data_IF_726288728633
#
_entry.id   IF_726288728633
#
_cell.length_a   1.000
_cell.length_b   1.000
_cell.length_c   1.000
_cell.angle_alpha   90.00
_cell.angle_beta   90.00
_cell.angle_gamma   90.00
#
_symmetry.space_group_name_H-M   'P 1'
#
loop_
_entity.id
_entity.type
_entity.pdbx_description
1 polymer ?
#
# COMPACT_ATOMS: atom_id res chain seq x y z
N UNK A 1 2.11 8.54 4.98
CA UNK A 1 2.45 7.85 6.05
C UNK A 1 0.62 7.77 6.98
N UNK A 2 0.16 7.11 6.77
CA UNK A 2 -1.15 7.44 7.64
C UNK A 2 -1.10 7.33 9.00
N UNK A 3 -0.89 9.08 10.15
CA UNK A 3 -0.58 8.49 11.55
C UNK A 3 -1.36 7.60 12.16
N UNK A 4 -2.25 6.89 11.87
CA UNK A 4 -3.19 5.95 12.21
C UNK A 4 -2.40 5.21 12.76
N UNK A 5 -1.39 4.54 11.20
CA UNK A 5 -1.21 2.79 11.13
C UNK A 5 0.25 2.75 12.17
N UNK A 6 0.69 4.26 12.06
CA UNK A 6 1.80 3.86 13.26
C UNK A 6 1.20 3.68 14.21
N UNK A 7 0.24 4.42 14.69
CA UNK A 7 -0.25 4.83 16.27
C UNK A 7 -0.82 3.52 16.86
N UNK A 8 -1.58 2.62 15.82
CA UNK A 8 -1.38 1.09 16.02
C UNK A 8 -0.71 0.19 15.74
N UNK A 9 0.68 0.30 15.25
CA UNK A 9 1.33 -0.07 15.74
C UNK A 9 2.29 -0.47 16.87
N UNK A 10 2.42 1.16 17.01
CA UNK A 10 3.07 1.42 18.66
C UNK A 10 2.08 1.04 19.89
N UNK A 11 0.60 0.97 19.53
CA UNK A 11 0.02 0.27 20.54
C UNK A 11 0.30 -1.54 20.60
N UNK A 12 0.08 -1.96 19.99
CA UNK A 12 0.23 -3.47 20.01
C UNK A 12 1.90 -3.52 20.02
N UNK A 13 3.19 -3.09 20.35
CA UNK A 13 4.48 -3.36 20.59
C UNK A 13 4.36 -3.08 21.94
N UNK A 14 3.54 -1.87 22.33
CA UNK A 14 3.21 -1.74 23.76
C UNK A 14 2.74 -2.34 24.45
N UNK A 15 1.79 -3.19 24.22
CA UNK A 15 1.04 -4.61 24.74
C UNK A 15 1.60 -5.74 24.97
N UNK A 16 2.32 -5.72 23.57
CA UNK A 16 3.51 -7.27 23.81
C UNK A 16 4.64 -7.04 24.17
N UNK A 17 5.18 -6.03 24.46
CA UNK A 17 6.15 -5.73 26.00
C UNK A 17 5.32 -5.73 27.09
N UNK A 18 4.43 -5.02 27.29
CA UNK A 18 3.44 -5.17 28.65
C UNK A 18 3.09 -7.22 28.70
N UNK A 19 2.96 -7.78 27.60
CA UNK A 19 2.80 -9.36 28.44
C UNK A 19 3.82 -10.13 28.27
N UNK A 20 5.20 -9.45 27.86
CA UNK A 20 6.77 -10.32 28.06
C UNK A 20 7.02 -10.00 29.37
N UNK A 21 6.74 -8.36 30.30
CA UNK A 21 6.75 -8.52 30.99
C UNK A 21 6.11 -8.69 32.39
N UNK A 22 4.51 -9.43 31.55
CA UNK A 22 4.05 -10.37 33.52
C UNK A 22 4.65 -11.57 32.93
N UNK A 23 4.55 -12.03 31.95
CA UNK A 23 5.14 -13.21 31.97
C UNK A 23 6.52 -13.54 32.89
N UNK A 24 7.35 -12.87 32.36
CA UNK A 24 8.94 -12.71 33.18
C UNK A 24 8.46 -12.62 34.86
N UNK A 25 7.27 -11.77 35.39
CA UNK A 25 7.28 -11.44 36.88
C UNK A 25 6.45 -12.20 37.48
N UNK A 26 5.46 -13.11 36.58
CA UNK A 26 4.78 -14.01 37.64
C UNK A 26 4.53 -15.71 36.84
N UNK A 27 5.35 -15.72 35.69
CA UNK A 27 5.44 -17.15 35.50
C UNK A 27 3.98 -17.13 34.13
N UNK A 28 4.13 -18.10 33.80
CA UNK A 28 3.34 -18.26 31.92
C UNK A 28 2.34 -18.51 32.64
N UNK A 29 1.96 -19.68 33.90
CA UNK A 29 0.80 -20.36 34.45
C UNK A 29 0.20 -18.89 34.67
N UNK A 30 -0.21 -18.24 35.34
CA UNK A 30 -0.68 -16.72 35.93
C UNK A 30 -1.33 -16.19 34.79
N UNK A 31 -0.35 -15.91 33.66
CA UNK A 31 -0.13 -15.61 32.90
C UNK A 31 -1.42 -15.92 31.79
N UNK A 32 -1.45 -17.19 31.78
CA UNK A 32 -2.55 -17.57 30.83
C UNK A 32 -3.83 -18.25 31.52
N UNK A 33 -4.06 -18.49 32.93
CA UNK A 33 -5.05 -18.49 33.48
C UNK A 33 -5.87 -17.14 33.69
N UNK A 34 -5.55 -16.06 34.05
CA UNK A 34 -6.46 -15.15 34.30
C UNK A 34 -6.77 -14.24 33.19
N UNK A 35 -5.93 -14.71 32.15
CA UNK A 35 -6.12 -13.26 30.70
C UNK A 35 -6.50 -14.50 29.82
N UNK A 36 -7.34 -15.62 30.25
CA UNK A 36 -7.76 -16.38 28.55
C UNK A 36 -9.23 -16.13 27.76
N UNK A 37 -9.53 -14.91 28.69
CA UNK A 37 -10.73 -14.06 28.06
C UNK A 37 -10.23 -13.32 27.02
N UNK A 38 -9.11 -12.78 27.43
CA UNK A 38 -8.35 -11.50 26.81
C UNK A 38 -7.04 -12.11 25.72
N UNK A 39 -6.72 -13.28 25.91
CA UNK A 39 -5.87 -14.20 24.29
C UNK A 39 -6.82 -14.43 23.43
N UNK A 40 -7.57 -14.94 23.09
CA UNK A 40 -8.41 -14.16 21.87
C UNK A 40 -8.69 -13.33 21.53
N UNK A 41 -9.66 -12.10 21.96
CA UNK A 41 -9.37 -10.86 21.81
C UNK A 41 -7.68 -10.30 20.90
N UNK A 42 -6.87 -10.59 21.97
CA UNK A 42 -5.81 -9.90 21.28
C UNK A 42 -5.04 -10.46 20.26
N UNK A 43 -5.25 -11.90 20.16
CA UNK A 43 -5.11 -12.77 18.98
C UNK A 43 -5.99 -12.27 17.99
N UNK A 44 -7.11 -12.04 18.33
CA UNK A 44 -8.19 -11.48 17.11
C UNK A 44 -7.43 -9.57 16.30
N UNK A 45 -7.24 -8.81 17.55
CA UNK A 45 -6.37 -7.49 17.12
C UNK A 45 -5.24 -7.70 16.33
N UNK A 46 -4.50 -8.78 16.42
CA UNK A 46 -3.06 -8.74 16.47
C UNK A 46 -3.13 -9.39 14.55
N UNK A 47 -4.38 -10.26 14.44
CA UNK A 47 -4.37 -10.46 13.17
C UNK A 47 -4.93 -9.36 12.61
N UNK A 48 -5.89 -8.77 12.69
CA UNK A 48 -6.98 -7.76 12.20
C UNK A 48 -5.52 -6.50 12.09
N UNK A 49 -4.40 -6.29 12.77
CA UNK A 49 -3.28 -5.42 12.88
C UNK A 49 -2.72 -5.88 11.49
N UNK A 50 -2.24 -6.91 11.69
CA UNK A 50 -1.32 -7.52 10.31
C UNK A 50 -2.03 -7.35 9.34
N UNK A 51 -3.65 -7.97 9.11
CA UNK A 51 -4.50 -7.32 8.04
C UNK A 51 -4.48 -5.98 7.23
N UNK A 52 -4.47 -5.07 8.13
CA UNK A 52 -3.79 -3.85 7.99
C UNK A 52 -2.82 -3.36 7.51
N UNK A 53 -1.73 -3.73 8.30
CA UNK A 53 -0.29 -3.56 7.55
C UNK A 53 0.14 -3.73 6.37
N UNK A 54 -0.46 -5.27 6.07
CA UNK A 54 -0.36 -5.64 4.61
C UNK A 54 -1.48 -5.10 3.79
N UNK A 55 -2.29 -4.33 4.30
CA UNK A 55 -3.55 -3.67 3.38
C UNK A 55 -2.60 -2.47 3.13
N UNK A 56 -2.65 -1.50 4.09
CA UNK A 56 -2.05 -0.08 4.09
C UNK A 56 -0.22 0.29 3.75
N UNK A 57 0.66 -0.57 4.05
CA UNK A 57 1.79 -0.34 4.09
C UNK A 57 2.51 0.26 2.20
N UNK A 58 1.96 1.28 1.98
CA UNK A 58 2.72 1.69 0.37
C UNK A 58 3.95 1.08 0.53
N UNK A 59 4.40 0.67 -0.53
CA UNK A 59 5.59 -0.18 -0.35
C UNK A 59 6.67 1.26 -0.43
N UNK A 60 7.66 0.75 0.03
CA UNK A 60 8.96 1.47 -0.13
C UNK A 60 9.89 1.17 -1.38
N UNK A 61 10.09 2.35 -2.25
CA UNK A 61 10.19 1.77 -3.70
C UNK A 61 11.77 2.77 -3.52
N UNK A 62 12.79 1.39 -3.80
CA UNK A 62 13.98 1.78 -4.46
C UNK A 62 14.24 1.67 -5.73
N UNK A 63 14.50 2.62 -6.61
CA UNK A 63 15.06 3.06 -8.27
C UNK A 63 16.60 3.12 -8.29
N UNK A 64 16.89 2.28 -9.28
CA UNK A 64 18.33 1.84 -8.75
C UNK A 64 18.85 1.84 -10.73
N UNK A 65 20.10 1.02 -10.62
CA UNK A 65 20.86 0.92 -12.12
C UNK A 65 19.77 -0.57 -12.73
N UNK A 66 19.57 -1.61 -11.72
CA UNK A 66 19.16 -2.69 -12.00
C UNK A 66 17.83 -2.66 -12.41
N UNK A 67 16.84 -1.74 -11.65
CA UNK A 67 15.70 -1.69 -11.86
C UNK A 67 14.78 -1.06 -11.05
N UNK A 68 13.10 -1.53 -10.47
CA UNK A 68 12.86 -0.52 -9.45
C UNK A 68 12.43 -2.00 -8.73
N UNK A 69 12.72 -1.48 -7.52
CA UNK A 69 12.79 -2.69 -6.23
C UNK A 69 11.49 -2.13 -5.26
N UNK A 70 10.04 -2.57 -4.81
CA UNK A 70 8.99 -2.32 -3.66
C UNK A 70 8.80 -3.18 -2.78
N UNK A 71 9.21 -2.59 -1.69
CA UNK A 71 9.50 -3.54 -0.34
C UNK A 71 8.02 -3.01 0.26
N UNK A 72 7.44 -3.82 0.69
CA UNK A 72 6.06 -4.08 2.00
C UNK A 72 6.83 -4.72 2.86
N UNK A 73 6.54 -4.39 4.27
CA UNK A 73 6.45 -5.23 5.48
C UNK A 73 6.38 -7.09 4.89
N UNK A 74 5.35 -7.16 4.22
CA UNK A 74 5.53 -8.73 4.22
C UNK A 74 5.75 -8.63 2.33
N UNK A 75 5.69 -8.37 1.69
CA UNK A 75 6.67 -8.87 0.70
C UNK A 75 7.89 -8.21 -0.22
N UNK A 76 8.40 -8.51 -0.83
CA UNK A 76 9.56 -7.93 -2.25
C UNK A 76 9.24 -8.06 -3.16
N UNK A 77 8.97 -7.46 -4.27
CA UNK A 77 8.71 -7.30 -5.83
C UNK A 77 9.86 -6.62 -5.86
N UNK A 78 10.65 -7.12 -7.54
CA UNK A 78 11.54 -6.40 -8.20
C UNK A 78 11.13 -6.77 -9.78
N UNK A 79 11.18 -5.24 -10.65
CA UNK A 79 11.10 -5.04 -12.08
C UNK A 79 12.38 -4.92 -11.90
N UNK A 80 13.47 -5.60 -12.96
CA UNK A 80 14.09 -5.85 -13.60
C UNK A 80 13.89 -4.69 -15.20
N UNK A 81 14.93 -3.60 -14.90
CA UNK A 81 14.83 -2.39 -16.46
C UNK A 81 14.46 -3.58 -17.66
N UNK A 82 15.70 -4.34 -17.60
CA UNK A 82 14.98 -5.53 -19.10
C UNK A 82 13.53 -6.14 -19.06
N UNK A 83 12.80 -6.03 -17.86
CA UNK A 83 12.04 -7.20 -18.07
C UNK A 83 10.41 -6.42 -17.95
N UNK A 84 11.06 -4.96 -17.99
CA UNK A 84 9.89 -3.80 -18.15
C UNK A 84 9.08 -3.76 -19.57
N UNK A 85 7.88 -4.26 -19.05
CA UNK A 85 6.86 -4.18 -20.78
C UNK A 85 6.17 -2.80 -20.45
N UNK A 86 5.60 -2.37 -19.50
CA UNK A 86 5.13 -1.15 -19.45
C UNK A 86 5.08 -0.18 -18.38
N UNK A 87 4.89 1.26 -18.31
CA UNK A 87 5.00 1.84 -17.49
C UNK A 87 3.82 3.20 -17.72
N UNK A 88 3.26 3.73 -16.56
CA UNK A 88 1.76 4.23 -16.82
C UNK A 88 1.30 4.78 -15.49
N UNK A 89 0.70 6.37 -16.38
CA UNK A 89 0.43 7.07 -14.91
C UNK A 89 -0.97 6.42 -15.25
N UNK A 90 -1.58 6.46 -13.77
CA UNK A 90 -2.52 6.18 -13.16
C UNK A 90 -3.60 6.71 -12.10
N UNK A 91 -4.27 7.55 -12.91
CA UNK A 91 -5.42 8.17 -11.88
C UNK A 91 -6.41 7.82 -11.23
N UNK A 92 -6.31 7.68 -9.76
CA UNK A 92 -7.75 7.15 -8.86
C UNK A 92 -8.50 8.02 -8.37
N UNK A 93 -9.62 8.01 -9.12
CA UNK A 93 -10.77 8.94 -8.28
C UNK A 93 -11.70 8.32 -7.59
N UNK A 94 -11.34 8.78 -6.39
CA UNK A 94 -12.56 8.63 -5.00
C UNK A 94 -13.72 9.45 -5.31
N UNK A 95 -14.91 8.77 -5.74
CA UNK A 95 -16.51 9.45 -4.97
C UNK A 95 -16.96 9.06 -4.29
N UNK A 96 -17.43 10.25 -3.66
CA UNK A 96 -18.61 9.87 -1.85
C UNK A 96 -20.07 9.11 -2.85
N UNK A 97 -20.63 7.98 -2.70
CA UNK A 97 -21.60 7.45 -3.15
C UNK A 97 -22.69 7.84 -1.84
N UNK A 98 -23.80 7.63 -1.68
CA UNK A 98 -24.91 7.30 -0.89
C UNK A 98 -25.13 5.70 -0.07
N UNK A 99 -24.20 5.25 -0.85
CA UNK A 99 -24.50 3.70 -0.51
C UNK A 99 -22.72 3.35 -0.53
N UNK A 100 -21.71 3.67 -0.45
CA UNK A 100 -20.18 3.55 -0.17
C UNK A 100 -19.56 3.92 -1.01
N UNK A 101 -17.81 4.00 -1.01
CA UNK A 101 -17.20 5.02 -1.38
C UNK A 101 -16.72 3.94 -2.77
N UNK A 102 -16.99 5.12 -4.20
CA UNK A 102 -16.89 4.15 -5.52
C UNK A 102 -15.24 4.90 -5.71
N UNK A 103 -14.64 3.69 -6.55
CA UNK A 103 -13.32 4.08 -6.67
C UNK A 103 -13.29 3.63 -8.41
N UNK A 104 -12.82 5.10 -8.94
CA UNK A 104 -12.39 4.82 -10.41
C UNK A 104 -11.03 5.49 -11.04
N UNK A 105 -10.61 4.07 -11.83
CA UNK A 105 -9.29 4.00 -12.44
C UNK A 105 -9.36 4.47 -14.30
N UNK A 106 -8.26 5.27 -14.20
CA UNK A 106 -8.42 6.38 -15.67
C UNK A 106 -6.87 6.32 -15.86
N UNK A 107 -6.07 5.11 -17.31
CA UNK A 107 -4.85 5.44 -17.36
C UNK A 107 -4.94 7.36 -17.91
N UNK A 108 -3.82 8.30 -17.50
CA UNK A 108 -3.22 9.21 -17.73
C UNK A 108 -1.83 9.36 -18.72
N UNK A 109 -2.08 10.48 -19.08
CA UNK A 109 -0.49 10.81 -19.80
C UNK A 109 -0.12 12.04 -18.74
N UNK A 110 -1.00 12.66 -18.01
CA UNK A 110 -0.77 13.65 -17.21
C UNK A 110 -0.96 13.37 -15.48
N UNK A 111 0.08 13.67 -14.56
CA UNK A 111 -0.76 13.41 -13.24
C UNK A 111 -1.42 14.72 -13.04
N UNK A 112 -2.07 14.85 -11.85
CA UNK A 112 -3.05 15.64 -10.68
C UNK A 112 -2.19 16.42 -10.33
N UNK A 113 -2.07 17.66 -10.82
CA UNK A 113 -1.33 18.77 -10.18
C UNK A 113 -2.49 18.72 -8.54
N UNK A 114 -2.12 18.90 -7.60
CA UNK A 114 -2.26 19.18 -6.41
C UNK A 114 -3.43 20.29 -6.28
N UNK A 115 -3.98 21.65 -7.13
CA UNK A 115 -4.42 22.79 -7.47
C UNK A 115 -5.41 22.55 -7.47
N UNK A 116 -6.12 20.97 -8.03
CA UNK A 116 -7.48 20.62 -8.60
C UNK A 116 -8.08 19.61 -7.10
N UNK A 117 -7.85 19.74 -5.88
CA UNK A 117 -8.23 19.03 -4.73
C UNK A 117 -9.56 20.15 -4.36
N UNK A 118 -9.39 21.16 -4.25
CA UNK A 118 -9.81 22.45 -4.07
C UNK A 118 -11.43 22.05 -4.90
N UNK A 119 -11.39 22.26 -5.91
CA UNK A 119 -12.53 22.38 -7.08
C UNK A 119 -13.17 20.97 -6.96
N UNK A 120 -12.98 20.19 -6.51
CA UNK A 120 -13.29 18.93 -6.38
C UNK A 120 -14.27 18.23 -5.67
N UNK A 121 -15.43 19.00 -5.49
CA UNK A 121 -16.37 18.88 -4.55
C UNK A 121 -16.06 17.33 -3.84
N UNK A 122 -15.25 17.02 -3.15
CA UNK A 122 -15.49 15.68 -1.98
C UNK A 122 -14.78 14.86 -3.12
N UNK A 123 -14.44 15.31 -4.23
CA UNK A 123 -13.51 13.78 -5.06
C UNK A 123 -11.81 14.14 -4.51
N UNK A 124 -11.46 13.14 -4.00
CA UNK A 124 -9.81 13.15 -3.89
C UNK A 124 -9.72 11.85 -5.18
N UNK A 125 -8.86 12.92 -5.86
CA UNK A 125 -8.10 12.47 -7.27
C UNK A 125 -6.62 11.66 -6.74
N UNK A 126 -6.12 10.91 -6.23
CA UNK A 126 -4.23 10.49 -6.27
C UNK A 126 -3.83 10.04 -7.57
N UNK A 127 -2.83 10.83 -8.15
CA UNK A 127 -1.69 10.09 -9.36
C UNK A 127 -1.09 8.79 -8.84
N UNK A 128 -0.65 7.81 -9.49
CA UNK A 128 0.20 6.62 -9.30
C UNK A 128 0.87 6.03 -10.55
N UNK A 129 2.14 5.92 -10.29
CA UNK A 129 3.06 5.83 -11.09
C UNK A 129 3.01 4.14 -11.21
N UNK A 130 2.50 3.43 -12.58
CA UNK A 130 2.28 1.79 -12.59
C UNK A 130 3.16 1.23 -13.35
N UNK A 131 3.88 0.66 -13.11
CA UNK A 131 5.22 -0.76 -14.15
C UNK A 131 5.15 -2.26 -13.75
N UNK A 132 4.72 -2.76 -14.84
CA UNK A 132 4.73 -4.31 -14.97
C UNK A 132 5.15 -4.74 -16.07
N UNK A 133 6.10 -6.11 -15.49
CA UNK A 133 6.30 -7.05 -16.31
C UNK A 133 5.98 -7.75 -17.29
N UNK A 134 4.47 -7.87 -16.87
CA UNK A 134 3.35 -8.29 -18.27
C UNK A 134 2.30 -7.64 -18.58
N UNK A 135 1.64 -8.20 -19.33
CA UNK A 135 0.58 -7.49 -19.65
C UNK A 135 -0.55 -6.74 -18.54
N UNK A 136 -0.50 -5.94 -18.07
CA UNK A 136 -1.45 -5.02 -17.17
C UNK A 136 -2.31 -4.54 -17.62
N UNK A 137 -3.75 -5.04 -17.15
CA UNK A 137 -4.97 -4.40 -17.33
C UNK A 137 -5.86 -3.38 -16.47
N UNK A 138 -6.18 -2.49 -16.84
CA UNK A 138 -6.94 -1.60 -16.03
C UNK A 138 -8.19 -2.18 -14.93
N UNK A 139 -8.02 -2.32 -13.65
CA UNK A 139 -8.53 -2.79 -12.57
C UNK A 139 -10.22 -2.53 -12.86
N UNK A 140 -11.18 -2.95 -12.98
CA UNK A 140 -12.70 -2.35 -12.88
C UNK A 140 -13.12 -1.72 -11.84
N UNK A 141 -13.58 -1.02 -12.18
CA UNK A 141 -14.48 0.63 -10.85
C UNK A 141 -14.92 -0.62 -10.24
N UNK A 142 -14.85 -0.16 -9.10
CA UNK A 142 -15.13 -0.85 -7.93
C UNK A 142 -16.55 0.62 -6.93
N UNK A 143 -17.14 -0.14 -6.27
CA UNK A 143 -17.97 0.08 -5.30
C UNK A 143 -17.66 -0.31 -3.98
N UNK A 144 -16.53 0.20 -3.03
CA UNK A 144 -16.36 -0.34 -1.85
C UNK A 144 -17.63 0.32 -0.84
N UNK A 145 -18.47 -1.14 -0.61
CA UNK A 145 -19.10 -0.89 0.18
C UNK A 145 -18.96 -1.18 1.72
N UNK A 146 -17.25 -2.25 2.09
CA UNK A 146 -16.59 -2.30 3.36
C UNK A 146 -14.90 -2.41 3.23
N UNK A 147 -14.74 -2.33 1.96
CA UNK A 147 -13.06 -3.18 1.93
C UNK A 147 -11.61 -1.91 1.84
N UNK A 148 -10.66 -2.37 2.67
CA UNK A 148 -9.35 -1.54 2.06
C UNK A 148 -8.97 -2.03 0.77
N UNK A 149 -8.24 -0.59 0.09
CA UNK A 149 -8.05 -0.99 -0.70
C UNK A 149 -6.33 -1.32 -1.27
N UNK A 150 -6.05 -2.55 -1.53
CA UNK A 150 -4.55 -2.72 -1.29
C UNK A 150 -4.01 -2.44 -3.10
N UNK A 151 -2.42 -2.72 -2.41
CA UNK A 151 -1.87 -2.56 -3.74
C UNK A 151 -1.84 -3.87 -4.42
N UNK A 152 -1.82 -4.92 -4.24
CA UNK A 152 -2.65 -6.35 -4.70
C UNK A 152 -3.81 -6.15 -5.73
N UNK A 153 -4.51 -5.49 -5.42
CA UNK A 153 -5.74 -4.80 -6.46
C UNK A 153 -5.62 -3.86 -7.52
N UNK A 154 -4.46 -3.31 -7.03
CA UNK A 154 -4.00 -2.07 -7.95
C UNK A 154 -3.11 -3.00 -9.17
N UNK A 155 -2.08 -3.22 -8.69
CA UNK A 155 -0.72 -3.73 -9.02
C UNK A 155 -1.33 -5.40 -9.80
N UNK A 156 -2.05 -6.16 -9.26
CA UNK A 156 -1.54 -7.64 -9.69
C UNK A 156 -0.67 -8.16 -9.10
N UNK A 157 -0.48 -9.36 -9.39
CA UNK A 157 1.24 -10.12 -9.50
C UNK A 157 2.81 -9.34 -9.61
N UNK A 158 2.46 -8.89 -10.96
CA UNK A 158 3.19 -8.78 -11.70
C UNK A 158 3.41 -7.00 -12.34
N UNK A 159 2.79 -6.58 -11.45
CA UNK A 159 3.18 -4.91 -11.50
C UNK A 159 3.82 -4.21 -10.15
N UNK A 160 4.08 -3.07 -10.14
CA UNK A 160 4.54 -2.16 -8.97
C UNK A 160 3.64 -0.98 -9.02
N UNK A 161 2.63 -0.55 -8.08
CA UNK A 161 2.03 0.48 -7.84
C UNK A 161 2.85 1.77 -7.04
N UNK A 162 2.98 2.92 -7.01
CA UNK A 162 2.84 3.50 -5.83
C UNK A 162 2.86 5.36 -6.34
N UNK A 163 2.74 5.94 -5.51
CA UNK A 163 2.35 7.43 -5.60
C UNK A 163 3.05 8.56 -6.34
N UNK A 164 2.40 9.11 -7.28
CA UNK A 164 3.31 10.02 -8.26
C UNK A 164 4.04 11.01 -7.11
N UNK A 165 5.74 10.76 -7.65
CA UNK A 165 5.96 11.63 -7.28
C UNK A 165 7.32 12.34 -8.70
N UNK A 166 7.19 13.31 -8.62
CA UNK A 166 7.89 14.25 -10.13
C UNK A 166 9.03 13.18 -9.92
N UNK A 167 10.29 13.57 -9.05
CA UNK A 167 11.55 12.96 -9.36
C UNK A 167 11.68 12.00 -9.48
N UNK A 168 10.49 10.50 -9.14
CA UNK A 168 10.45 9.31 -9.31
C UNK A 168 10.16 8.97 -10.60
N UNK A 169 9.22 9.79 -11.10
CA UNK A 169 8.61 9.75 -12.64
C UNK A 169 9.74 10.32 -13.49
N UNK A 170 11.06 11.43 -13.29
CA UNK A 170 11.67 11.72 -14.22
C UNK A 170 13.03 10.74 -14.47
N UNK A 171 13.17 10.13 -13.07
CA UNK A 171 14.23 8.73 -12.61
C UNK A 171 14.04 7.82 -14.17
N UNK A 172 12.10 7.58 -14.01
CA UNK A 172 12.14 6.28 -14.33
C UNK A 172 11.99 6.03 -15.99
N UNK A 173 11.64 7.81 -16.67
CA UNK A 173 11.77 8.03 -17.93
C UNK A 173 12.95 7.94 -18.21
N UNK A 174 13.48 8.42 -17.71
CA UNK A 174 15.16 8.86 -18.03
C UNK A 174 15.91 6.98 -18.32
N UNK A 175 15.76 6.69 -17.05
CA UNK A 175 16.81 4.99 -17.28
C UNK A 175 15.50 4.56 -18.34
N UNK A 176 14.39 4.63 -18.13
CA UNK A 176 13.98 3.79 -19.70
C UNK A 176 14.11 4.32 -21.06
N UNK A 177 14.50 5.68 -21.08
CA UNK A 177 15.33 6.13 -22.32
C UNK A 177 16.65 5.62 -22.62
N UNK A 178 17.41 5.40 -21.76
CA UNK A 178 18.22 5.33 -21.72
C UNK A 178 18.80 3.11 -22.23
N UNK A 179 17.27 2.92 -21.82
CA UNK A 179 17.67 1.19 -22.17
C UNK A 179 17.30 1.18 -23.46
N UNK A 180 16.55 2.25 -24.21
CA UNK A 180 16.50 2.10 -25.52
C UNK A 180 17.33 2.48 -26.43
N UNK A 181 17.99 3.04 -25.95
CA UNK A 181 19.24 3.58 -26.76
C UNK A 181 20.80 2.14 -26.66
N UNK A 182 20.54 0.49 -26.63
CA UNK A 182 21.49 -0.67 -26.21
C UNK A 182 20.59 -1.49 -27.03
#
# INVERSE_FOLDING_TARGET
MNTIALLFLLIVLSMIAQGIFILAQRGASYFTSENILYMPALLALLIFESWLLTSSALPLIIIDKRGVTAYSLFWKRTIAWKDLRMVRLLKVKNSYHPNGSAIHFENTKEPEKKSVAIFNKGVRVNTFILMSAGNWQTPQNTILTRGLYTHRKLAGRDAIVFEYDERSWELIQYMRTQQALI
#
